data_IF_393360291870
#
_entry.id   IF_393360291870
#
_cell.length_a   1.000
_cell.length_b   1.000
_cell.length_c   1.000
_cell.angle_alpha   90.00
_cell.angle_beta   90.00
_cell.angle_gamma   90.00
#
_symmetry.space_group_name_H-M   'P 1'
#
loop_
_entity.id
_entity.type
_entity.pdbx_description
1 polymer ?
#
# COMPACT_ATOMS: atom_id res chain seq x y z
N UNK A 1 -1.32 21.67 11.67
CA UNK A 1 -2.22 20.88 10.93
C UNK A 1 -2.92 21.77 9.90
N UNK A 2 -2.11 22.56 10.15
CA UNK A 2 -2.80 23.76 9.02
C UNK A 2 -1.78 23.89 7.77
N UNK A 3 -0.39 23.14 7.34
CA UNK A 3 0.06 22.50 6.24
C UNK A 3 -0.76 22.08 5.60
N UNK A 4 -1.18 20.49 6.58
CA UNK A 4 -2.07 19.36 5.60
C UNK A 4 -3.30 20.19 5.20
N UNK A 5 -3.75 20.85 5.51
CA UNK A 5 -4.69 21.11 4.71
C UNK A 5 -4.40 22.14 3.31
N UNK A 6 -3.16 22.06 2.83
CA UNK A 6 -2.72 22.86 1.79
C UNK A 6 -2.16 21.68 1.02
N UNK A 7 -2.53 20.41 1.18
CA UNK A 7 -2.40 19.11 0.62
C UNK A 7 -3.45 19.13 -0.54
N UNK A 8 -4.58 19.47 -0.32
CA UNK A 8 -6.03 20.36 -1.14
C UNK A 8 -6.07 20.98 -2.40
N UNK A 9 -4.36 21.51 -2.39
CA UNK A 9 -4.28 22.19 -3.46
C UNK A 9 -4.60 21.64 -4.96
N UNK A 10 -4.59 21.88 -5.79
CA UNK A 10 -4.56 21.01 -7.43
C UNK A 10 -3.19 20.81 -7.73
N UNK A 11 -2.41 22.00 -7.57
CA UNK A 11 -0.98 21.45 -7.83
C UNK A 11 -0.29 20.80 -7.27
N UNK A 12 0.37 19.52 -8.44
CA UNK A 12 1.18 18.59 -8.12
C UNK A 12 2.36 18.63 -7.53
N UNK A 13 2.82 19.80 -8.04
CA UNK A 13 4.62 20.34 -7.27
C UNK A 13 4.29 20.87 -6.06
N UNK A 14 3.11 21.71 -5.66
CA UNK A 14 2.93 22.11 -4.31
C UNK A 14 2.58 21.31 -3.43
N UNK A 15 1.71 20.25 -3.80
CA UNK A 15 2.32 18.90 -2.93
C UNK A 15 2.73 18.21 -2.65
N UNK A 16 3.61 17.81 -3.38
CA UNK A 16 5.02 17.35 -3.76
C UNK A 16 6.08 18.03 -2.36
N UNK A 17 6.46 19.28 -2.77
CA UNK A 17 6.89 19.98 -1.52
C UNK A 17 6.41 19.69 -0.28
N UNK A 18 5.03 19.99 -0.12
CA UNK A 18 4.26 19.58 1.23
C UNK A 18 4.75 18.80 1.44
N UNK A 19 4.73 17.37 1.20
CA UNK A 19 4.57 15.52 1.62
C UNK A 19 6.69 15.70 2.02
N UNK A 20 7.19 16.40 1.04
CA UNK A 20 8.84 16.09 1.34
C UNK A 20 9.04 17.12 2.69
N UNK A 21 8.35 18.42 3.02
CA UNK A 21 8.41 19.01 3.96
C UNK A 21 7.37 18.15 5.19
N UNK A 22 6.27 17.60 5.15
CA UNK A 22 6.15 16.91 6.35
C UNK A 22 6.58 15.65 6.60
N UNK A 23 7.23 15.26 6.23
CA UNK A 23 8.04 14.03 5.87
C UNK A 23 9.79 14.01 6.65
N UNK A 24 10.23 15.87 6.49
CA UNK A 24 11.27 16.31 7.35
C UNK A 24 10.75 16.55 8.81
N UNK A 25 9.38 16.95 9.14
CA UNK A 25 9.30 17.25 9.93
C UNK A 25 8.10 16.18 11.21
N UNK A 26 8.50 14.80 10.67
CA UNK A 26 7.77 13.82 11.44
C UNK A 26 8.88 13.58 12.26
N UNK A 27 8.41 13.31 13.58
CA UNK A 27 9.08 12.66 14.75
C UNK A 27 8.14 11.92 15.34
N UNK A 28 8.86 11.01 16.13
CA UNK A 28 8.12 9.86 17.03
C UNK A 28 6.99 10.62 17.81
N UNK A 29 6.61 11.63 18.47
CA UNK A 29 6.33 12.24 19.19
C UNK A 29 4.61 12.27 17.86
N UNK A 30 4.51 12.50 16.23
CA UNK A 30 3.23 12.81 15.43
C UNK A 30 3.45 12.38 14.45
N UNK A 31 3.92 11.39 14.27
CA UNK A 31 4.12 9.85 13.12
C UNK A 31 2.93 9.53 12.75
N UNK A 32 2.05 9.26 14.61
CA UNK A 32 0.93 8.68 14.05
C UNK A 32 -0.17 9.32 13.96
N UNK A 33 -0.36 10.68 14.32
CA UNK A 33 -1.40 11.48 13.73
C UNK A 33 -1.01 11.76 12.29
N UNK A 34 0.08 11.86 11.61
CA UNK A 34 0.83 12.46 10.29
C UNK A 34 -0.07 10.76 9.47
N UNK A 35 0.59 9.95 9.87
CA UNK A 35 0.42 8.95 9.34
C UNK A 35 -1.35 9.02 9.18
N UNK A 36 -2.15 9.21 10.31
CA UNK A 36 -3.53 9.23 10.52
C UNK A 36 -3.93 9.88 9.35
N UNK A 37 -3.54 11.05 9.10
CA UNK A 37 -3.85 12.37 8.01
C UNK A 37 -3.47 11.47 6.48
N UNK A 38 -2.57 10.81 6.27
CA UNK A 38 -1.89 10.59 4.99
C UNK A 38 -2.91 9.28 4.78
N UNK A 39 -3.42 8.51 5.39
CA UNK A 39 -4.23 7.21 5.28
C UNK A 39 -5.69 7.98 4.68
N UNK A 40 -6.59 9.24 5.76
CA UNK A 40 -7.53 9.34 5.41
C UNK A 40 -7.42 10.50 3.58
N UNK A 41 -6.05 10.96 3.09
CA UNK A 41 -5.91 11.58 2.25
C UNK A 41 -5.92 10.48 0.76
N UNK A 42 -5.72 9.14 0.83
CA UNK A 42 -5.14 7.79 0.39
C UNK A 42 -6.81 7.33 0.25
N UNK A 43 -7.62 7.40 0.96
CA UNK A 43 -9.47 6.81 0.83
C UNK A 43 -9.97 8.30 0.31
N UNK A 44 -9.75 9.24 0.77
CA UNK A 44 -10.11 10.36 -0.46
C UNK A 44 -9.82 10.53 -1.92
N UNK A 45 -9.10 9.96 -2.08
CA UNK A 45 -8.42 10.35 -3.92
C UNK A 45 -8.29 8.55 -4.40
N UNK A 46 -9.10 7.55 -3.34
CA UNK A 46 -9.14 6.45 -3.84
C UNK A 46 -10.40 5.77 -5.27
N UNK A 47 -11.75 7.03 -5.36
CA UNK A 47 -12.27 7.04 -6.10
C UNK A 47 -12.22 8.03 -7.38
N UNK A 48 -11.10 8.73 -7.02
CA UNK A 48 -11.19 9.81 -8.26
C UNK A 48 -10.32 8.93 -9.24
N UNK A 49 -10.22 9.09 -10.62
CA UNK A 49 -9.17 8.38 -11.77
C UNK A 49 -9.23 9.10 -12.49
N UNK A 50 -8.98 10.49 -12.60
CA UNK A 50 -7.98 11.32 -12.74
C UNK A 50 -6.32 11.17 -12.86
N UNK A 51 -6.05 11.61 -14.08
CA UNK A 51 -4.68 11.75 -14.26
C UNK A 51 -3.72 12.49 -12.94
N UNK A 52 -4.00 13.46 -12.39
CA UNK A 52 -3.74 14.16 -11.29
C UNK A 52 -3.90 13.62 -9.86
N UNK A 53 -4.84 12.78 -9.91
CA UNK A 53 -5.46 11.87 -8.71
C UNK A 53 -4.66 10.85 -8.65
N UNK A 54 -4.11 10.02 -9.27
CA UNK A 54 -3.09 8.91 -9.84
C UNK A 54 -2.06 9.60 -9.50
N UNK A 55 -1.56 10.63 -9.88
CA UNK A 55 0.07 10.78 -9.63
C UNK A 55 -0.01 11.55 -8.30
N UNK A 56 -0.89 11.87 -7.66
CA UNK A 56 -1.15 12.17 -5.99
C UNK A 56 -1.23 11.52 -5.35
N UNK A 57 -2.01 9.74 -5.44
CA UNK A 57 -1.95 8.67 -4.86
C UNK A 57 -0.49 8.00 -5.35
N UNK A 58 0.31 8.28 -5.82
CA UNK A 58 1.31 7.27 -5.82
C UNK A 58 2.89 8.53 -4.90
N UNK A 59 2.21 9.62 -5.07
CA UNK A 59 3.41 10.54 -3.97
C UNK A 59 2.63 10.63 -2.64
N UNK A 60 1.84 9.91 -2.05
CA UNK A 60 1.17 9.62 -0.82
C UNK A 60 1.70 8.16 -0.22
N UNK A 61 1.62 7.23 -1.56
CA UNK A 61 1.96 5.92 -1.36
C UNK A 61 3.91 5.72 -0.56
N UNK A 62 4.63 7.03 -1.66
CA UNK A 62 5.71 6.80 -1.32
C UNK A 62 5.91 7.77 -0.03
N UNK A 63 5.53 8.79 0.49
CA UNK A 63 5.44 9.07 1.67
C UNK A 63 4.89 8.73 2.64
N UNK A 64 4.19 7.63 2.96
CA UNK A 64 3.62 6.82 3.94
C UNK A 64 4.90 5.46 3.87
N UNK A 65 5.49 5.40 2.47
CA UNK A 65 6.54 4.14 2.31
C UNK A 65 7.82 4.61 3.53
N UNK A 66 8.34 5.84 2.98
CA UNK A 66 9.90 6.61 3.60
C UNK A 66 8.90 7.16 5.26
N UNK A 67 8.36 7.28 5.79
CA UNK A 67 7.72 7.26 6.65
C UNK A 67 7.48 5.95 7.49
N UNK A 68 7.09 4.69 7.32
CA UNK A 68 7.02 3.49 7.94
C UNK A 68 8.81 2.51 7.94
N UNK A 69 8.99 2.91 6.84
CA UNK A 69 10.39 2.06 7.52
C UNK A 69 11.34 2.98 7.96
N UNK A 70 11.13 4.46 8.05
CA UNK A 70 11.49 5.27 9.18
C UNK A 70 10.95 5.22 10.77
N UNK A 71 9.78 4.40 10.67
CA UNK A 71 9.09 4.27 12.26
C UNK A 71 8.64 3.43 12.24
N UNK A 72 8.81 2.52 12.15
CA UNK A 72 8.49 1.02 12.59
C UNK A 72 7.27 0.63 12.82
N UNK A 73 7.07 1.31 14.44
CA UNK A 73 5.91 1.36 14.73
C UNK A 73 4.44 1.80 14.52
N UNK A 74 4.56 2.52 13.05
CA UNK A 74 3.55 2.73 12.29
C UNK A 74 3.21 1.95 10.95
N UNK A 75 4.20 0.98 10.95
CA UNK A 75 4.54 0.03 9.34
C UNK A 75 3.11 -0.80 9.50
N UNK A 76 2.73 -1.62 10.88
CA UNK A 76 1.74 -2.48 10.84
C UNK A 76 0.40 -1.91 10.11
N UNK A 77 -0.22 -0.82 10.79
CA UNK A 77 -1.18 -0.38 10.63
C UNK A 77 -1.52 0.52 9.02
N UNK A 78 -0.07 0.64 8.42
CA UNK A 78 -0.35 1.45 7.39
C UNK A 78 -0.49 0.05 6.14
N UNK A 79 0.64 -1.04 6.18
CA UNK A 79 0.88 -2.08 5.08
C UNK A 79 -0.89 -2.54 5.02
N UNK A 80 -1.32 -3.10 5.89
CA UNK A 80 -2.90 -3.72 5.55
C UNK A 80 -3.67 -2.29 5.04
N UNK A 81 -3.63 -1.34 5.50
CA UNK A 81 -4.40 -0.34 4.86
C UNK A 81 -4.18 -0.41 2.77
N UNK A 82 -2.86 -0.50 2.86
CA UNK A 82 -2.11 -0.43 1.42
C UNK A 82 -3.12 -1.98 0.41
N UNK A 83 -3.12 -2.82 1.28
CA UNK A 83 -3.45 -3.95 0.62
C UNK A 83 -5.06 -3.89 0.15
N UNK A 84 -5.44 -3.15 0.45
CA UNK A 84 -6.89 -2.80 0.12
C UNK A 84 -7.04 -1.99 -1.54
N UNK A 85 -6.30 -1.31 -1.49
CA UNK A 85 -6.07 -0.89 -2.85
C UNK A 85 -5.16 -1.16 -4.06
N UNK A 86 -4.91 -2.37 -3.58
CA UNK A 86 -4.11 -3.47 -4.87
C UNK A 86 -4.73 -3.13 -6.30
N UNK A 87 -6.13 -3.42 -6.49
CA UNK A 87 -7.12 -2.94 -7.20
C UNK A 87 -6.37 -1.66 -8.15
N UNK A 88 -6.19 -1.04 -7.79
CA UNK A 88 -5.74 0.54 -8.53
C UNK A 88 -4.68 0.87 -8.95
N UNK A 89 -4.04 1.32 -10.07
CA UNK A 89 -3.23 1.89 -10.95
C UNK A 89 -2.05 1.59 -9.98
N UNK A 90 -1.64 1.70 -8.53
CA UNK A 90 -0.55 1.67 -8.06
C UNK A 90 -0.12 0.69 -7.05
N UNK A 91 -1.14 -0.38 -7.54
CA UNK A 91 -1.35 -1.59 -7.35
C UNK A 91 0.00 -2.85 -7.10
N UNK A 92 0.65 -2.41 -8.04
CA UNK A 92 2.19 -2.56 -8.26
C UNK A 92 3.26 -2.66 -7.64
N UNK A 93 3.07 -1.08 -7.36
CA UNK A 93 4.35 -0.34 -6.68
C UNK A 93 3.55 -0.24 -4.73
N UNK A 94 2.79 -0.61 -4.62
CA UNK A 94 2.06 -1.26 -3.55
C UNK A 94 2.60 -2.42 -2.77
N UNK A 95 2.48 -3.45 -3.74
CA UNK A 95 3.46 -4.63 -3.60
C UNK A 95 4.79 -4.65 -3.40
N UNK A 96 5.35 -3.73 -4.33
CA UNK A 96 6.79 -3.73 -4.29
C UNK A 96 7.28 -2.97 -2.82
N UNK A 97 6.50 -2.29 -2.46
CA UNK A 97 6.89 -1.56 -1.36
C UNK A 97 6.20 -2.42 0.12
N UNK A 98 4.97 -3.27 -0.20
CA UNK A 98 4.90 -4.32 1.12
C UNK A 98 5.89 -5.20 1.12
N UNK A 99 6.16 -5.96 0.48
CA UNK A 99 7.30 -6.81 0.00
C UNK A 99 9.24 -6.12 0.64
N UNK A 100 9.33 -4.98 0.44
CA UNK A 100 10.55 -4.17 0.98
C UNK A 100 10.18 -4.32 2.37
N UNK A 101 8.92 -4.06 3.05
CA UNK A 101 8.77 -3.93 4.71
C UNK A 101 8.95 -5.19 5.57
N UNK A 102 8.22 -6.43 4.39
CA UNK A 102 8.31 -8.08 4.49
C UNK A 102 9.97 -8.38 4.85
N UNK A 103 11.01 -7.56 4.44
CA UNK A 103 12.62 -7.79 4.60
C UNK A 103 12.66 -7.11 5.65
N UNK A 104 12.31 -6.45 6.44
CA UNK A 104 12.84 -5.47 7.48
C UNK A 104 11.70 -5.63 8.38
N UNK A 105 10.73 -6.77 9.16
CA UNK A 105 9.61 -6.34 9.75
C UNK A 105 9.61 -7.91 9.64
N UNK A 106 10.08 -8.57 10.42
CA UNK A 106 8.70 -10.05 10.19
C UNK A 106 7.99 -10.50 11.18
N UNK A 107 7.33 -9.16 12.25
CA UNK A 107 6.22 -9.30 12.51
C UNK A 107 4.92 -9.29 11.72
N UNK A 108 5.27 -8.72 10.61
CA UNK A 108 4.58 -7.95 9.18
C UNK A 108 3.81 -9.70 8.39
N UNK A 109 4.81 -10.54 8.49
CA UNK A 109 4.97 -11.47 7.50
C UNK A 109 2.76 -11.87 7.70
N UNK A 110 3.25 -12.56 8.71
CA UNK A 110 1.65 -13.57 8.95
C UNK A 110 0.52 -12.75 8.78
N UNK A 111 0.07 -11.49 9.25
CA UNK A 111 -0.40 -10.60 8.73
C UNK A 111 -0.62 -9.93 7.41
N UNK A 112 0.09 -9.88 6.93
CA UNK A 112 -0.08 -9.03 5.55
C UNK A 112 0.10 -10.43 4.80
N UNK A 113 0.55 -11.73 4.69
CA UNK A 113 0.19 -12.82 3.58
C UNK A 113 -1.31 -13.42 3.82
N UNK A 114 -1.76 -13.25 5.07
CA UNK A 114 -3.22 -13.90 5.36
C UNK A 114 -3.96 -12.45 4.85
N UNK A 115 -3.84 -11.20 4.64
CA UNK A 115 -4.54 -10.26 3.80
C UNK A 115 -4.50 -10.63 2.75
N UNK A 116 -3.18 -10.86 1.84
CA UNK A 116 -2.68 -11.09 0.85
C UNK A 116 -3.93 -12.31 0.21
N UNK A 117 -3.56 -13.17 0.48
CA UNK A 117 -4.09 -14.80 0.29
C UNK A 117 -5.67 -14.27 0.35
N UNK A 118 -6.18 -13.44 1.15
CA UNK A 118 -7.88 -12.90 1.44
C UNK A 118 -8.41 -12.30 -0.12
N UNK A 119 -7.32 -11.30 -0.82
CA UNK A 119 -7.47 -10.22 -1.50
C UNK A 119 -7.27 -11.13 -2.73
N UNK A 120 -6.43 -12.17 -2.56
CA UNK A 120 -5.47 -12.56 -3.98
C UNK A 120 -6.54 -13.15 -5.49
N UNK A 121 -7.82 -13.52 -4.67
CA UNK A 121 -9.19 -13.80 -5.54
C UNK A 121 -9.94 -12.28 -6.32
N UNK A 122 -9.78 -11.69 -5.36
CA UNK A 122 -10.13 -10.38 -5.96
C UNK A 122 -9.09 -9.11 -7.07
N UNK A 123 -8.26 -9.82 -7.14
CA UNK A 123 -7.12 -9.23 -8.05
C UNK A 123 -7.56 -9.33 -9.37
N UNK A 124 -7.69 -8.07 -10.07
CA UNK A 124 -8.07 -7.79 -11.89
C UNK A 124 -6.62 -8.11 -12.84
N UNK A 125 -5.89 -7.19 -12.16
CA UNK A 125 -4.49 -7.04 -12.76
C UNK A 125 -4.09 -7.88 -12.92
N UNK A 126 -3.44 -8.30 -14.15
CA UNK A 126 -2.53 -9.31 -14.42
C UNK A 126 -1.14 -8.93 -13.47
N UNK A 127 -0.49 -7.82 -13.68
CA UNK A 127 0.83 -7.73 -12.72
C UNK A 127 0.92 -7.76 -11.48
N UNK A 128 -0.28 -6.80 -10.97
CA UNK A 128 -0.19 -7.46 -9.54
C UNK A 128 -0.45 -8.87 -9.02
N UNK A 129 -1.53 -9.31 -9.98
CA UNK A 129 -1.36 -10.83 -9.83
C UNK A 129 -0.13 -11.82 -9.47
N UNK A 130 0.83 -11.51 -10.39
CA UNK A 130 2.21 -11.99 -10.82
C UNK A 130 2.65 -11.30 -9.63
N UNK A 131 3.00 -10.15 -8.93
CA UNK A 131 4.06 -9.61 -7.90
C UNK A 131 3.31 -10.08 -6.45
N UNK A 132 2.01 -10.58 -6.71
CA UNK A 132 1.20 -10.95 -5.23
C UNK A 132 1.94 -12.65 -5.55
N UNK A 133 1.66 -13.42 -6.55
CA UNK A 133 2.39 -14.64 -6.35
C UNK A 133 4.06 -14.59 -5.95
N UNK A 134 4.62 -14.07 -6.92
CA UNK A 134 5.91 -14.16 -6.77
C UNK A 134 6.40 -13.48 -4.82
N UNK A 135 5.38 -12.82 -4.15
CA UNK A 135 5.37 -12.37 -2.96
C UNK A 135 5.06 -13.21 -1.93
N UNK A 136 4.17 -14.48 -1.86
CA UNK A 136 3.40 -15.36 -1.09
C UNK A 136 4.38 -16.16 -1.80
N UNK A 137 5.13 -16.84 -2.60
CA UNK A 137 5.96 -17.68 -2.83
C UNK A 137 7.34 -17.80 -2.31
N UNK A 138 7.46 -16.45 -1.91
CA UNK A 138 8.97 -16.25 -1.84
C UNK A 138 9.02 -15.88 -0.31
N UNK A 139 8.09 -15.18 0.56
CA UNK A 139 7.71 -14.93 2.12
C UNK A 139 6.60 -15.99 2.88
N UNK A 140 6.16 -17.29 2.17
CA UNK A 140 5.53 -18.28 2.88
C UNK A 140 5.83 -19.34 3.68
N UNK A 141 5.75 -18.85 4.92
CA UNK A 141 6.33 -19.80 5.98
C UNK A 141 5.48 -20.59 5.96
N UNK A 142 6.29 -22.03 6.46
CA UNK A 142 5.95 -23.40 6.37
C UNK A 142 4.84 -23.80 6.68
N UNK A 143 3.91 -22.91 7.95
CA UNK A 143 2.72 -23.06 8.06
C UNK A 143 1.70 -22.48 7.09
N UNK A 144 1.68 -21.46 6.52
CA UNK A 144 1.12 -20.73 5.59
C UNK A 144 1.47 -21.36 4.25
N UNK A 145 2.39 -22.21 3.65
CA UNK A 145 2.45 -22.54 2.59
C UNK A 145 1.19 -23.16 2.12
N UNK A 146 0.59 -24.28 2.31
CA UNK A 146 -1.52 -24.81 2.52
C UNK A 146 -1.89 -23.52 2.29
N UNK A 147 -2.29 -22.71 3.02
CA UNK A 147 -2.73 -21.92 2.73
C UNK A 147 -2.56 -20.68 1.35
N UNK A 148 -1.77 -21.02 1.33
CA UNK A 148 -1.10 -19.79 0.17
C UNK A 148 -0.94 -20.72 -1.35
N UNK A 149 -0.91 -22.11 -1.31
CA UNK A 149 -1.23 -22.57 -2.40
C UNK A 149 -2.81 -22.83 -2.53
N UNK A 150 -4.13 -23.19 -1.63
CA UNK A 150 -5.27 -23.16 -1.70
C UNK A 150 -5.67 -21.94 -2.25
N UNK A 151 -5.73 -20.92 -2.12
CA UNK A 151 -5.57 -19.58 -2.49
C UNK A 151 -5.69 -19.08 -3.86
N UNK A 152 -4.04 -19.93 -4.26
CA UNK A 152 -3.72 -19.49 -5.58
C UNK A 152 -4.59 -20.64 -6.74
N UNK A 153 -4.62 -21.39 -5.83
CA UNK A 153 -5.22 -22.85 -6.54
C UNK A 153 -6.98 -22.53 -7.12
N UNK A 154 -7.60 -21.88 -6.28
CA UNK A 154 -8.74 -21.25 -6.78
C UNK A 154 -9.05 -20.77 -8.17
N UNK A 155 -10.01 -21.62 -9.17
CA UNK A 155 -9.70 -21.25 -10.65
C UNK A 155 -10.25 -19.69 -10.89
N UNK A 156 -9.71 -19.22 -11.67
CA UNK A 156 -9.67 -17.31 -11.43
C UNK A 156 -10.58 -17.51 -12.62
N UNK A 157 -11.70 -17.00 -12.47
CA UNK A 157 -13.16 -16.90 -13.14
C UNK A 157 -12.62 -16.69 -14.95
N UNK A 158 -12.88 -17.34 -15.94
CA UNK A 158 -12.16 -16.86 -17.17
C UNK A 158 -13.02 -15.52 -17.52
N UNK A 159 -11.28 -14.60 -17.47
CA UNK A 159 -11.10 -13.07 -18.16
C UNK A 159 -12.79 -13.01 -19.07
N UNK A 160 -13.66 -12.42 -18.81
CA UNK A 160 -14.43 -12.05 -19.65
C UNK A 160 -14.41 -11.13 -21.20
N UNK A 161 -13.19 -11.51 -21.55
CA UNK A 161 -13.04 -10.61 -22.82
C UNK A 161 -14.49 -10.74 -24.08
N UNK A 162 -15.33 -10.05 -23.91
CA UNK A 162 -15.89 -9.05 -24.77
C UNK A 162 -15.72 -8.02 -25.16
#
# INVERSE_FOLDING_TARGET
>A
MELMALLRTPSTEIRRTLLDLVAGLVSERNVSDVMSFLKSEMVRCASDTDALAKEYREMLIRSIHALAVKYPEVADTVVLLLLDYLNSDSGVSILLLVKEMLLHHENLLHPVLTKLTQVFESLENEEVLLVALWTLAEFAPADMQKTCIDAILVPVPPSRHL
#
